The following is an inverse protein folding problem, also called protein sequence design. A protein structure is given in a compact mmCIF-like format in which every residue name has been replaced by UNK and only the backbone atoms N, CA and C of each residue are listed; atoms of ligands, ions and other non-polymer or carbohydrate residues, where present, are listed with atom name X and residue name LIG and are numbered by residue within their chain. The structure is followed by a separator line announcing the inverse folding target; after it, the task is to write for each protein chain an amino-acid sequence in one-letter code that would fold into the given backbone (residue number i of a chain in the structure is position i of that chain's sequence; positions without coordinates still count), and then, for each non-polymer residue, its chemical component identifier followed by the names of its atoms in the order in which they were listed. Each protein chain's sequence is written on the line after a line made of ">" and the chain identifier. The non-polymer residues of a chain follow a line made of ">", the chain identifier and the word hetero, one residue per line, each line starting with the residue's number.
data_IF_432039788278
#
_entry.id   IF_432039788278
#
_cell.length_a   1.000
_cell.length_b   1.000
_cell.length_c   1.000
_cell.angle_alpha   90.00
_cell.angle_beta   90.00
_cell.angle_gamma   90.00
#
_symmetry.space_group_name_H-M   'P 1'
#
loop_
_entity.id
_entity.type
_entity.pdbx_description
1 polymer ?
#
# COMPACT_ATOMS: atom_id res chain seq x y z
N UNK A 1 12.26 2.62 -15.21
CA UNK A 1 10.60 2.77 -15.02
C UNK A 1 9.98 3.47 -14.55
N UNK A 2 9.62 4.71 -14.92
CA UNK A 2 8.68 5.77 -14.06
C UNK A 2 8.54 5.01 -12.88
N UNK A 3 8.45 5.96 -11.59
CA UNK A 3 7.57 5.84 -10.34
C UNK A 3 6.13 5.84 -10.93
N UNK A 4 5.02 5.48 -9.83
CA UNK A 4 4.12 5.87 -9.93
C UNK A 4 3.88 7.00 -8.83
N UNK A 5 2.59 8.54 -9.24
CA UNK A 5 2.81 9.30 -8.32
C UNK A 5 2.05 8.72 -6.97
N UNK A 6 1.91 9.77 -6.20
CA UNK A 6 1.13 9.05 -4.63
C UNK A 6 0.01 9.34 -5.46
N UNK A 7 -1.02 9.43 -5.77
CA UNK A 7 -2.12 9.63 -6.35
C UNK A 7 -2.31 8.17 -7.06
N UNK A 8 -1.41 7.71 -8.04
CA UNK A 8 -1.53 6.38 -8.53
C UNK A 8 -0.99 5.50 -7.66
N UNK A 9 -0.62 5.63 -7.02
CA UNK A 9 -0.03 4.18 -5.92
C UNK A 9 -1.11 4.01 -4.86
N UNK A 10 -1.43 5.18 -4.25
CA UNK A 10 -2.89 5.22 -3.32
C UNK A 10 -4.36 4.14 -4.12
N UNK A 11 -4.82 5.08 -5.35
CA UNK A 11 -5.63 4.23 -5.98
C UNK A 11 -4.76 2.31 -6.55
N UNK A 12 -3.85 2.07 -7.00
CA UNK A 12 -3.31 0.82 -6.80
C UNK A 12 -3.17 0.34 -5.43
N UNK A 13 -3.14 0.69 -4.69
CA UNK A 13 -3.43 -0.08 -3.21
C UNK A 13 -4.80 -0.32 -3.03
N UNK A 14 -6.04 0.58 -2.82
CA UNK A 14 -7.03 0.81 -2.61
C UNK A 14 -7.61 -0.11 -3.37
N UNK A 15 -7.20 -0.50 -4.95
CA UNK A 15 -7.85 -1.43 -5.59
C UNK A 15 -7.33 -3.09 -5.33
N UNK A 16 -6.12 -3.00 -4.89
CA UNK A 16 -5.09 -3.89 -4.39
C UNK A 16 -6.11 -4.98 -3.47
N UNK A 17 -6.73 -4.06 -2.36
CA UNK A 17 -7.36 -4.85 -0.98
C UNK A 17 -8.38 -6.05 -1.67
N UNK A 18 -8.58 -7.34 -0.87
CA UNK A 18 -9.43 -8.16 -1.27
C UNK A 18 -11.07 -7.47 -1.17
N UNK A 19 -11.42 -7.85 -2.55
CA UNK A 19 -13.00 -7.37 -2.67
C UNK A 19 -14.11 -7.55 -2.19
N UNK A 20 -14.11 -8.26 -1.09
CA UNK A 20 -14.62 -9.09 0.84
C UNK A 20 -15.37 -8.09 1.15
N UNK A 21 -14.04 -6.97 1.84
CA UNK A 21 -14.03 -6.27 3.10
C UNK A 21 -13.61 -4.91 2.72
N UNK A 22 -12.95 -4.32 1.60
CA UNK A 22 -12.01 -2.89 0.85
C UNK A 22 -12.14 -2.57 3.04
N UNK A 23 -11.47 -2.93 3.74
CA UNK A 23 -10.90 -2.80 5.34
C UNK A 23 -10.54 -1.03 5.23
N UNK A 24 -9.68 -0.83 4.51
CA UNK A 24 -8.98 0.42 4.02
C UNK A 24 -9.20 1.56 3.07
N UNK A 25 -9.03 2.73 3.81
CA UNK A 25 -10.21 3.90 2.85
C UNK A 25 -8.25 4.59 1.97
N UNK A 26 -8.59 4.97 1.05
CA UNK A 26 -7.52 6.56 0.76
C UNK A 26 -6.78 6.48 1.37
N UNK A 27 -7.07 7.15 2.03
CA UNK A 27 -6.32 7.96 3.20
C UNK A 27 -5.29 7.29 4.35
N UNK A 28 -5.55 5.60 4.11
CA UNK A 28 -4.74 4.97 5.65
C UNK A 28 -3.77 4.65 4.17
N UNK A 29 -3.48 4.34 2.78
CA UNK A 29 -2.64 4.21 2.22
C UNK A 29 -2.07 5.50 1.83
N UNK A 30 -2.41 7.10 1.78
CA UNK A 30 -1.52 8.10 1.77
C UNK A 30 -0.99 8.03 3.09
N UNK A 31 -0.85 7.54 4.26
CA UNK A 31 -0.62 7.56 5.37
C UNK A 31 0.16 6.24 5.05
N UNK A 32 0.42 5.64 4.93
CA UNK A 32 1.20 4.39 4.24
C UNK A 32 2.23 4.96 3.10
N UNK A 33 2.11 5.34 2.28
CA UNK A 33 3.16 5.69 1.53
C UNK A 33 4.00 6.88 2.05
N UNK A 34 2.92 8.06 2.91
CA UNK A 34 3.97 9.24 3.57
C UNK A 34 5.14 8.75 4.64
N UNK A 35 4.48 7.49 5.40
CA UNK A 35 5.84 6.91 6.32
C UNK A 35 6.85 6.05 5.65
N UNK A 36 6.78 5.48 4.49
CA UNK A 36 7.62 4.78 4.13
C UNK A 36 8.60 5.59 3.10
N UNK A 37 7.55 7.06 2.45
CA UNK A 37 8.46 7.67 1.75
C UNK A 37 7.88 7.24 -0.24
N UNK A 38 7.88 8.36 -0.71
CA UNK A 38 6.99 7.90 -2.20
C UNK A 38 8.18 6.54 -2.84
N UNK A 39 9.43 7.16 -2.77
CA UNK A 39 10.55 6.22 -3.64
C UNK A 39 10.25 4.81 -3.13
N UNK A 40 10.23 4.41 -1.55
CA UNK A 40 10.13 2.75 -0.94
C UNK A 40 9.02 2.16 -1.09
N UNK A 41 7.86 3.04 -1.62
CA UNK A 41 6.47 2.66 -1.83
C UNK A 41 6.69 2.43 -2.97
N UNK A 42 7.43 2.94 -3.84
CA UNK A 42 7.25 2.67 -5.31
C UNK A 42 8.27 1.04 -5.26
N UNK A 43 9.24 1.04 -4.96
CA UNK A 43 9.83 0.21 -4.67
C UNK A 43 9.21 -1.38 -4.02
N UNK A 44 8.82 -1.42 -3.16
CA UNK A 44 7.89 -2.43 -2.33
C UNK A 44 6.36 -2.60 -3.09
N UNK A 45 6.09 -1.68 -4.11
CA UNK A 45 4.66 -1.41 -4.63
C UNK A 45 3.75 -2.85 -4.70
N UNK A 46 4.60 -4.15 -5.09
CA UNK A 46 4.25 -5.60 -5.43
C UNK A 46 3.88 -6.15 -4.28
N UNK A 47 5.14 -6.57 -3.31
CA UNK A 47 5.32 -6.53 -2.32
C UNK A 47 3.84 -6.57 -1.73
N UNK A 48 3.59 -5.00 -1.28
CA UNK A 48 2.52 -4.28 -0.32
C UNK A 48 1.19 -4.79 -1.08
N UNK A 49 0.81 -5.00 -2.56
CA UNK A 49 -0.49 -5.44 -3.07
C UNK A 49 -0.55 -7.09 -2.58
N UNK A 50 0.51 -7.58 -2.59
CA UNK A 50 0.53 -8.83 -3.06
C UNK A 50 0.09 -9.65 -1.14
N UNK A 51 0.62 -8.75 -0.21
CA UNK A 51 -0.11 -8.93 1.11
C UNK A 51 -1.42 -8.14 1.59
N UNK A 52 -1.62 -6.99 0.89
CA UNK A 52 -3.31 -6.92 0.56
C UNK A 52 -4.42 -7.64 -0.05
N UNK A 53 -3.60 -8.32 -0.79
CA UNK A 53 -4.86 -9.15 -1.73
C UNK A 53 -4.67 -10.24 -0.88
N UNK A 54 -3.99 -10.63 0.29
CA UNK A 54 -3.89 -12.06 1.10
C UNK A 54 -4.70 -11.42 2.12
N UNK A 55 -5.14 -10.22 2.26
CA UNK A 55 -6.05 -9.79 3.33
C UNK A 55 -5.27 -9.33 4.78
N UNK A 56 -4.22 -9.32 4.34
CA UNK A 56 -3.13 -9.20 5.57
C UNK A 56 -3.90 -7.20 5.87
N UNK A 57 -3.51 -7.25 7.49
CA UNK A 57 -3.74 -5.77 7.85
C UNK A 57 -2.70 -4.86 7.87
N UNK A 58 -3.23 -3.86 7.09
CA UNK A 58 -2.17 -2.78 6.98
C UNK A 58 -1.19 -2.30 8.15
N UNK A 59 -1.38 -1.88 9.36
CA UNK A 59 -0.33 -2.22 10.52
C UNK A 59 0.27 -3.10 10.63
N UNK A 60 0.46 -4.05 9.76
CA UNK A 60 1.16 -5.18 10.22
C UNK A 60 2.47 -5.07 8.76
N UNK A 61 1.78 -4.83 7.57
CA UNK A 61 2.74 -4.62 6.37
C UNK A 61 3.49 -3.58 6.59
N UNK A 62 2.80 -2.34 7.28
CA UNK A 62 3.62 -1.65 8.00
C UNK A 62 4.63 -1.45 8.71
N UNK A 63 4.75 -2.46 9.81
CA UNK A 63 5.59 -2.63 10.83
C UNK A 63 6.46 -3.53 9.72
N UNK A 64 6.25 -4.29 9.45
CA UNK A 64 7.06 -5.31 8.34
C UNK A 64 8.33 -4.58 7.35
N UNK A 65 7.70 -3.05 6.89
CA UNK A 65 8.29 -2.63 5.56
C UNK A 65 9.04 -1.60 6.19
N UNK A 66 8.66 -1.19 7.70
CA UNK A 66 9.83 -0.37 8.79
C UNK A 66 10.84 -1.01 9.63
N UNK A 67 10.62 -2.12 9.57
CA UNK A 67 12.22 -3.06 10.36
C UNK A 67 13.34 -3.40 9.27
#
# INVERSE_FOLDING_TARGET
>A
MSGLTLQELVSYFFYAQADTERPYQEIDFVRLIEELGLENANRLRHEIVQQLAAGRLLPVIQAELAA
#
